data_IF_155001331944
#
_entry.id   IF_155001331944
#
_cell.length_a   1.000
_cell.length_b   1.000
_cell.length_c   1.000
_cell.angle_alpha   90.00
_cell.angle_beta   90.00
_cell.angle_gamma   90.00
#
_symmetry.space_group_name_H-M   'P 1'
#
loop_
_entity.id
_entity.type
_entity.pdbx_description
1 polymer ?
#
# COMPACT_ATOMS: atom_id res chain seq x y z
N UNK A 1 42.44 53.60 22.52
CA UNK A 1 42.03 52.19 21.50
C UNK A 1 42.31 50.94 21.84
N UNK A 2 40.91 50.37 22.11
CA UNK A 2 40.17 49.30 21.19
C UNK A 2 41.53 48.77 20.51
N UNK A 3 41.22 47.12 20.96
CA UNK A 3 40.64 46.15 20.22
C UNK A 3 40.72 44.78 21.34
N UNK A 4 39.80 44.18 21.86
CA UNK A 4 38.99 43.65 21.68
C UNK A 4 39.71 41.97 20.86
N UNK A 5 39.48 40.99 21.27
CA UNK A 5 40.06 39.95 21.13
C UNK A 5 39.59 39.00 21.68
N UNK A 6 37.96 38.62 22.22
CA UNK A 6 37.47 37.73 23.24
C UNK A 6 37.95 36.17 22.50
N UNK A 7 38.83 35.59 23.61
CA UNK A 7 39.19 34.26 22.83
C UNK A 7 37.68 33.28 23.19
N UNK A 8 37.30 32.70 22.35
CA UNK A 8 35.66 32.59 22.68
C UNK A 8 36.13 30.77 22.87
N UNK A 9 37.17 30.18 23.88
CA UNK A 9 37.40 29.38 24.48
C UNK A 9 36.98 29.08 25.65
N UNK A 10 35.98 29.28 26.10
CA UNK A 10 35.08 29.62 27.79
C UNK A 10 33.86 28.54 27.66
N UNK A 11 33.95 27.70 26.71
CA UNK A 11 31.81 27.08 26.68
C UNK A 11 32.62 25.85 26.30
N UNK A 12 33.94 24.89 26.82
CA UNK A 12 34.04 23.23 26.88
C UNK A 12 33.73 23.04 28.41
N UNK A 13 32.80 23.27 29.07
CA UNK A 13 32.65 23.16 30.37
C UNK A 13 32.25 21.64 30.62
N UNK A 14 32.78 20.79 30.89
CA UNK A 14 33.23 19.32 31.74
C UNK A 14 31.27 19.27 32.44
N UNK A 15 30.58 18.31 31.57
CA UNK A 15 29.52 18.38 32.17
C UNK A 15 28.95 16.71 32.00
N UNK A 16 29.28 15.91 32.56
CA UNK A 16 28.78 14.28 32.46
C UNK A 16 27.62 13.41 32.46
N UNK A 17 26.96 14.36 31.55
CA UNK A 17 25.71 13.85 30.95
C UNK A 17 25.43 14.61 29.71
N UNK A 18 24.75 13.98 28.73
CA UNK A 18 24.04 14.58 27.80
C UNK A 18 24.99 14.85 26.43
N UNK A 19 25.42 13.93 25.97
CA UNK A 19 26.39 14.19 24.75
C UNK A 19 25.86 12.45 23.52
N UNK A 20 24.79 11.84 23.73
CA UNK A 20 24.46 10.57 23.03
C UNK A 20 22.91 11.31 22.61
N UNK A 21 22.48 11.40 21.19
CA UNK A 21 21.56 11.01 20.26
C UNK A 21 21.67 11.02 19.17
N UNK A 22 22.29 11.79 18.43
CA UNK A 22 22.66 11.79 17.24
C UNK A 22 23.32 10.92 16.64
N UNK A 23 24.37 10.41 16.68
CA UNK A 23 25.80 9.33 16.69
C UNK A 23 24.96 7.83 16.85
N UNK A 24 24.45 8.10 17.68
CA UNK A 24 23.13 6.36 17.88
C UNK A 24 22.12 6.86 16.82
N UNK A 25 21.46 7.35 16.64
CA UNK A 25 20.54 7.06 15.49
C UNK A 25 21.41 7.56 14.34
N UNK A 26 22.88 7.91 13.65
CA UNK A 26 22.92 7.87 12.45
C UNK A 26 23.44 6.32 12.80
N UNK A 27 24.17 5.37 13.42
CA UNK A 27 25.19 4.40 13.83
C UNK A 27 24.04 3.46 13.23
N UNK A 28 22.36 3.17 14.36
CA UNK A 28 22.03 2.21 14.01
C UNK A 28 21.11 1.95 12.74
N UNK A 29 20.28 3.50 11.93
CA UNK A 29 20.21 3.74 10.53
C UNK A 29 20.95 3.06 9.14
N UNK A 30 22.50 3.67 10.03
CA UNK A 30 23.47 2.61 8.80
C UNK A 30 23.31 1.04 9.05
N UNK A 31 23.19 0.73 10.30
CA UNK A 31 23.39 -0.69 10.46
C UNK A 31 21.94 -1.39 9.72
N UNK A 32 20.99 -0.88 9.97
CA UNK A 32 19.28 -1.38 9.48
C UNK A 32 19.99 -1.10 7.74
N UNK A 33 20.10 0.04 7.40
CA UNK A 33 20.80 0.16 6.11
C UNK A 33 21.61 -0.95 5.04
N UNK A 34 22.72 -1.62 6.20
CA UNK A 34 23.50 -2.45 5.51
C UNK A 34 22.73 -3.87 5.31
N UNK A 35 22.06 -4.38 6.75
CA UNK A 35 21.46 -5.37 6.41
C UNK A 35 19.85 -5.47 5.43
N UNK A 36 19.46 -4.04 4.67
CA UNK A 36 18.69 -4.42 4.17
C UNK A 36 19.30 -4.45 2.08
N UNK A 37 20.92 -3.90 2.37
CA UNK A 37 21.96 -4.13 0.92
C UNK A 37 22.37 -5.45 1.10
N UNK A 38 21.95 -6.24 2.42
CA UNK A 38 22.21 -7.74 2.49
C UNK A 38 21.21 -8.78 1.64
N UNK A 39 19.64 -7.68 1.60
CA UNK A 39 19.02 -8.90 1.16
C UNK A 39 18.60 -8.09 -0.33
N UNK A 40 19.37 -7.08 -0.60
CA UNK A 40 19.58 -6.67 -2.31
C UNK A 40 19.02 -5.42 -2.76
N UNK A 41 18.38 -4.47 -1.25
CA UNK A 41 18.34 -3.35 -1.57
C UNK A 41 19.36 -2.26 -1.99
N UNK A 42 18.56 -1.78 -2.80
CA UNK A 42 19.59 -0.33 -3.78
C UNK A 42 18.69 1.19 -3.84
N UNK A 43 19.32 1.98 -3.70
CA UNK A 43 19.48 3.23 -3.07
C UNK A 43 20.22 3.90 -2.58
N UNK A 44 20.33 5.20 -1.87
CA UNK A 44 21.44 6.18 -1.51
C UNK A 44 20.95 6.04 0.37
N UNK A 45 19.71 6.73 0.41
CA UNK A 45 19.08 6.54 2.09
C UNK A 45 18.28 5.39 2.36
N UNK A 46 18.38 5.14 3.62
CA UNK A 46 17.25 4.41 4.23
C UNK A 46 15.92 4.48 3.67
N UNK A 47 15.40 5.32 3.12
CA UNK A 47 13.95 5.34 2.57
C UNK A 47 13.79 4.65 0.83
N UNK A 48 14.77 4.92 0.06
CA UNK A 48 14.97 4.65 -0.95
C UNK A 48 15.81 3.23 -0.55
N UNK A 49 16.93 2.70 -0.09
CA UNK A 49 16.50 1.17 0.11
C UNK A 49 15.45 0.81 0.04
N UNK A 50 14.55 0.91 1.71
CA UNK A 50 13.29 0.10 2.07
C UNK A 50 12.34 0.16 0.62
N UNK A 51 12.40 1.49 -0.11
CA UNK A 51 11.44 1.00 -1.02
C UNK A 51 12.22 0.30 -2.19
N UNK A 52 13.36 0.07 -2.45
CA UNK A 52 13.43 -1.05 -3.21
C UNK A 52 13.19 -2.64 -2.96
N UNK A 53 13.23 -2.64 -1.69
CA UNK A 53 12.33 -3.98 -0.82
C UNK A 53 11.48 -4.09 -0.53
N UNK A 54 10.71 -3.36 0.00
CA UNK A 54 9.69 -3.11 0.71
C UNK A 54 8.35 -4.30 0.15
N UNK A 55 8.37 -4.86 -0.93
CA UNK A 55 7.82 -5.99 -1.19
C UNK A 55 8.10 -6.77 -0.92
N UNK A 56 9.78 -7.60 -0.56
CA UNK A 56 9.79 -8.44 0.02
C UNK A 56 9.52 -9.09 1.71
N UNK A 57 9.29 -7.91 2.30
CA UNK A 57 9.32 -7.72 3.83
C UNK A 57 7.66 -7.46 4.41
N UNK A 58 8.00 -7.95 5.66
CA UNK A 58 6.62 -7.47 5.92
C UNK A 58 6.23 -5.90 6.20
N UNK A 59 4.88 -5.88 6.27
CA UNK A 59 4.12 -4.32 5.94
C UNK A 59 4.59 -4.25 7.99
N UNK A 60 4.56 -4.55 8.91
CA UNK A 60 4.87 -4.33 9.71
C UNK A 60 6.51 -3.44 10.34
N UNK A 61 7.08 -4.03 9.45
CA UNK A 61 8.65 -4.37 9.28
C UNK A 61 9.06 -2.75 8.09
N UNK A 62 8.30 -2.79 7.60
CA UNK A 62 8.31 -1.88 6.31
C UNK A 62 7.88 -0.24 7.02
N UNK A 63 7.03 -0.51 7.99
CA UNK A 63 6.55 0.77 8.68
C UNK A 63 7.07 1.12 9.83
N UNK A 64 7.82 0.43 10.46
CA UNK A 64 8.85 0.28 11.74
C UNK A 64 10.19 0.93 10.54
N UNK A 65 10.82 0.59 9.80
CA UNK A 65 11.75 1.15 9.21
C UNK A 65 11.56 2.89 8.52
N UNK A 66 10.28 2.64 7.91
CA UNK A 66 9.93 4.14 7.65
C UNK A 66 10.23 5.57 9.32
N UNK A 67 9.32 5.04 10.24
CA UNK A 67 9.24 5.52 11.33
C UNK A 67 10.72 6.08 11.34
N UNK A 68 11.17 5.22 11.61
CA UNK A 68 13.10 5.17 11.88
C UNK A 68 13.71 6.06 10.86
N UNK A 69 12.93 6.01 9.40
CA UNK A 69 14.12 7.16 8.50
C UNK A 69 13.77 8.49 9.04
N UNK A 70 12.32 8.43 9.22
CA UNK A 70 11.50 10.08 9.63
C UNK A 70 11.85 10.23 10.82
N UNK A 71 12.23 9.71 11.73
CA UNK A 71 13.20 9.96 13.50
C UNK A 71 14.22 10.78 12.80
N UNK A 72 15.07 10.42 12.01
CA UNK A 72 16.55 10.61 11.50
C UNK A 72 16.25 11.15 10.79
N UNK A 73 15.43 11.80 10.09
CA UNK A 73 15.22 12.71 8.71
C UNK A 73 14.88 14.22 9.57
N UNK A 74 14.01 14.01 10.60
CA UNK A 74 13.47 14.99 11.56
C UNK A 74 14.67 15.30 12.21
N UNK A 75 15.32 14.99 12.90
CA UNK A 75 16.25 14.91 13.69
C UNK A 75 17.70 15.50 12.59
N UNK A 76 17.64 15.59 11.49
CA UNK A 76 18.97 16.35 10.87
C UNK A 76 18.88 17.36 10.04
N UNK A 77 17.29 17.17 9.84
CA UNK A 77 16.73 18.32 8.86
C UNK A 77 16.21 19.46 9.20
N UNK A 78 15.12 19.17 10.17
CA UNK A 78 14.43 20.21 10.95
C UNK A 78 15.00 21.25 11.70
N UNK A 79 14.95 22.53 11.61
CA UNK A 79 15.74 23.26 12.29
C UNK A 79 14.67 23.32 13.99
N UNK A 80 15.53 23.67 15.19
CA UNK A 80 14.85 23.70 16.22
C UNK A 80 14.02 22.09 17.01
N UNK A 81 14.66 20.84 16.00
CA UNK A 81 13.71 19.94 16.52
C UNK A 81 14.69 19.23 17.39
N UNK A 82 13.95 19.19 18.96
CA UNK A 82 14.72 18.50 19.99
C UNK A 82 14.52 17.16 20.15
N UNK A 83 15.52 16.61 20.08
CA UNK A 83 15.32 14.82 20.37
C UNK A 83 15.27 14.84 21.95
N UNK A 84 14.37 14.48 22.13
CA UNK A 84 13.78 14.11 23.80
C UNK A 84 14.30 12.57 24.41
N UNK A 85 14.29 12.67 25.45
CA UNK A 85 15.17 11.42 25.91
C UNK A 85 13.79 9.90 25.85
N UNK A 86 12.62 10.65 25.79
CA UNK A 86 11.25 9.66 25.30
C UNK A 86 11.45 9.57 23.84
N UNK A 87 11.98 10.24 23.03
CA UNK A 87 12.11 10.27 21.41
C UNK A 87 13.53 9.01 21.74
N UNK A 88 14.47 9.25 22.07
CA UNK A 88 15.92 8.47 21.71
C UNK A 88 14.86 7.00 22.59
N UNK A 89 14.00 7.02 23.62
CA UNK A 89 13.84 5.62 23.77
C UNK A 89 13.00 4.71 23.23
N UNK A 90 11.98 5.48 22.67
CA UNK A 90 11.47 4.68 21.54
C UNK A 90 12.17 4.54 20.49
N UNK A 91 13.21 5.22 19.17
CA UNK A 91 14.29 4.85 18.69
C UNK A 91 14.69 4.08 19.10
N UNK A 92 15.36 3.84 20.19
CA UNK A 92 15.99 2.73 20.59
C UNK A 92 15.19 1.11 20.42
N UNK A 93 14.22 1.53 20.84
CA UNK A 93 13.45 0.17 21.50
C UNK A 93 13.12 -0.31 19.79
N UNK A 94 12.41 0.41 18.87
CA UNK A 94 12.17 0.03 17.62
C UNK A 94 13.40 0.16 16.77
N UNK A 95 14.59 0.46 16.66
CA UNK A 95 15.79 0.11 15.96
C UNK A 95 16.13 -1.16 16.26
N UNK A 96 16.19 -1.55 17.75
CA UNK A 96 16.81 -2.75 18.32
C UNK A 96 15.56 -3.69 17.74
N UNK A 97 14.25 -3.87 17.74
CA UNK A 97 13.37 -4.72 17.33
C UNK A 97 14.13 -5.46 15.69
N UNK A 98 13.73 -4.31 14.75
CA UNK A 98 13.85 -3.89 13.33
C UNK A 98 15.01 -4.85 13.15
N UNK A 99 16.15 -4.20 13.62
CA UNK A 99 17.31 -5.20 13.61
C UNK A 99 17.39 -6.41 14.01
N UNK A 100 17.02 -6.88 15.18
CA UNK A 100 16.55 -8.31 15.31
C UNK A 100 15.76 -9.12 14.24
N UNK A 101 14.64 -8.44 13.78
CA UNK A 101 13.99 -9.05 12.86
C UNK A 101 14.45 -9.03 11.22
N UNK A 102 15.47 -7.91 11.02
CA UNK A 102 15.99 -8.55 10.02
C UNK A 102 17.23 -9.37 10.16
N UNK A 103 18.18 -9.36 11.45
CA UNK A 103 18.97 -10.50 11.36
C UNK A 103 17.99 -11.51 11.29
N UNK A 104 17.18 -11.80 12.22
CA UNK A 104 16.55 -13.11 12.31
C UNK A 104 15.87 -14.02 10.96
N UNK A 105 16.00 -13.49 10.07
CA UNK A 105 15.89 -13.73 8.54
C UNK A 105 14.56 -13.49 8.31
N UNK A 106 14.19 -12.66 7.12
CA UNK A 106 13.57 -12.37 6.23
C UNK A 106 13.08 -13.53 5.79
N UNK A 107 12.40 -14.39 5.84
CA UNK A 107 11.30 -15.26 5.48
C UNK A 107 11.04 -14.45 4.59
N UNK A 108 11.32 -14.30 2.80
CA UNK A 108 10.91 -14.09 2.23
C UNK A 108 9.65 -14.31 1.62
N UNK A 109 8.50 -13.31 2.03
CA UNK A 109 7.05 -13.58 1.89
C UNK A 109 6.73 -13.86 0.15
N UNK A 110 7.62 -14.62 -0.75
CA UNK A 110 7.32 -14.91 -1.72
C UNK A 110 6.30 -15.13 -1.71
N UNK A 111 5.56 -16.07 -0.86
CA UNK A 111 4.14 -17.02 -0.94
C UNK A 111 3.02 -15.43 -1.19
N UNK A 112 2.82 -14.50 -0.43
CA UNK A 112 2.03 -13.82 0.11
C UNK A 112 1.87 -12.68 -1.29
N UNK A 113 3.07 -12.60 -2.42
CA UNK A 113 2.60 -11.45 -3.16
C UNK A 113 1.60 -12.33 -4.37
N UNK A 114 1.78 -13.48 -4.25
CA UNK A 114 1.04 -13.48 -5.69
C UNK A 114 -0.24 -13.30 -5.64
N UNK A 115 -0.74 -13.72 -4.52
CA UNK A 115 -1.85 -13.04 -4.02
C UNK A 115 -2.39 -11.57 -4.60
N UNK A 116 -1.78 -10.43 -4.33
CA UNK A 116 -2.41 -8.99 -5.05
C UNK A 116 -1.43 -8.37 -6.78
N UNK A 117 -0.47 -9.52 -6.95
CA UNK A 117 -0.05 -9.51 -8.50
C UNK A 117 -1.96 -9.75 -9.21
N UNK A 118 -1.82 -11.64 -8.49
CA UNK A 118 -3.40 -11.87 -9.58
C UNK A 118 -4.68 -11.10 -9.61
N UNK A 119 -4.83 -9.95 -9.21
CA UNK A 119 -5.80 -8.97 -8.64
C UNK A 119 -6.26 -8.33 -10.34
N UNK A 120 -5.28 -8.01 -11.09
CA UNK A 120 -5.11 -7.46 -12.50
C UNK A 120 -6.05 -8.64 -13.58
N UNK A 121 -7.39 -8.90 -13.74
CA UNK A 121 -8.40 -9.36 -14.61
C UNK A 121 -8.15 -9.09 -15.77
N UNK A 122 -6.74 -9.72 -16.12
CA UNK A 122 -6.06 -9.79 -17.85
C UNK A 122 -7.43 -10.37 -18.61
N UNK A 123 -7.37 -9.80 -20.02
CA UNK A 123 -8.50 -10.78 -20.64
C UNK A 123 -7.70 -11.05 -22.06
N UNK A 124 -7.65 -12.20 -22.84
CA UNK A 124 -6.79 -11.89 -23.95
C UNK A 124 -7.74 -11.39 -25.17
N UNK A 125 -7.04 -10.58 -26.44
CA UNK A 125 -7.76 -9.94 -27.29
C UNK A 125 -7.99 -11.25 -28.46
N UNK A 126 -8.84 -11.36 -28.94
CA UNK A 126 -9.31 -11.97 -30.03
C UNK A 126 -8.86 -11.94 -31.39
N UNK A 127 -8.72 -10.58 -31.52
CA UNK A 127 -8.00 -9.80 -32.71
C UNK A 127 -6.42 -10.13 -33.08
N UNK A 128 -5.86 -9.67 -31.55
CA UNK A 128 -4.44 -9.44 -31.50
C UNK A 128 -3.82 -10.61 -30.46
N UNK A 129 -4.37 -11.49 -29.81
CA UNK A 129 -3.83 -12.38 -29.11
C UNK A 129 -2.84 -11.82 -27.85
N UNK A 130 -2.99 -10.52 -27.44
CA UNK A 130 -2.20 -9.89 -26.13
C UNK A 130 -3.33 -10.41 -25.43
N UNK A 131 -2.45 -10.69 -24.18
CA UNK A 131 -3.01 -10.18 -23.06
C UNK A 131 -3.14 -8.69 -22.78
N UNK A 132 -4.59 -8.22 -22.49
CA UNK A 132 -5.07 -6.61 -22.37
C UNK A 132 -6.17 -6.76 -20.81
N UNK A 133 -5.50 -5.29 -20.68
CA UNK A 133 -6.91 -4.67 -19.91
C UNK A 133 -7.94 -4.15 -20.67
N UNK A 134 -9.11 -4.45 -21.18
CA UNK A 134 -9.69 -3.65 -22.19
C UNK A 134 -9.90 -2.09 -21.50
N UNK A 135 -10.19 -0.90 -22.68
CA UNK A 135 -10.61 0.38 -22.32
C UNK A 135 -11.90 0.24 -22.49
N UNK A 136 -12.68 0.64 -21.12
CA UNK A 136 -14.53 0.91 -21.30
C UNK A 136 -14.37 2.04 -21.75
N UNK A 137 -15.61 2.38 -23.02
CA UNK A 137 -16.05 3.55 -23.16
C UNK A 137 -17.44 3.76 -22.70
N UNK A 138 -17.39 5.18 -22.03
CA UNK A 138 -18.85 5.21 -21.06
C UNK A 138 -19.94 6.29 -22.21
N UNK A 139 -21.26 5.77 -22.33
CA UNK A 139 -22.50 6.91 -23.13
C UNK A 139 -23.90 7.15 -22.42
N UNK A 140 -23.86 8.01 -22.01
CA UNK A 140 -24.68 8.85 -21.46
C UNK A 140 -24.47 8.43 -19.29
N UNK A 141 -22.86 8.33 -19.56
CA UNK A 141 -22.66 7.88 -17.95
C UNK A 141 -22.09 6.24 -18.00
N UNK A 142 -23.11 5.69 -18.36
CA UNK A 142 -23.12 4.14 -18.48
C UNK A 142 -22.31 3.50 -19.35
N UNK A 143 -21.68 1.98 -18.94
CA UNK A 143 -20.44 1.48 -19.56
C UNK A 143 -20.95 1.22 -21.15
N UNK A 144 -20.58 1.32 -22.12
CA UNK A 144 -21.28 0.96 -23.70
C UNK A 144 -20.74 -0.08 -24.44
N UNK A 145 -19.15 -0.12 -24.44
CA UNK A 145 -18.43 -0.86 -25.08
C UNK A 145 -17.03 -0.70 -24.65
N UNK A 146 -16.04 -2.20 -24.62
CA UNK A 146 -14.82 -2.24 -24.39
C UNK A 146 -13.71 -2.70 -25.37
N UNK A 147 -13.22 -1.87 -25.66
CA UNK A 147 -11.84 -1.91 -26.92
C UNK A 147 -10.11 -2.47 -26.20
N UNK A 148 -9.71 -3.27 -27.31
CA UNK A 148 -8.22 -3.41 -26.85
C UNK A 148 -7.51 -2.42 -26.95
N UNK A 149 -6.56 -2.11 -26.27
CA UNK A 149 -5.31 -1.18 -26.22
C UNK A 149 -4.68 -0.99 -27.40
N UNK A 150 -4.51 -2.47 -27.63
CA UNK A 150 -3.09 -2.56 -28.51
C UNK A 150 -3.67 -2.09 -30.32
N UNK A 151 -5.06 -3.06 -30.63
CA UNK A 151 -5.59 -3.20 -32.06
C UNK A 151 -6.53 -2.51 -32.16
N UNK A 152 -7.44 -2.27 -31.38
CA UNK A 152 -9.03 -1.28 -31.38
C UNK A 152 -9.82 -2.36 -31.43
N UNK A 153 -9.90 -3.41 -31.61
CA UNK A 153 -10.95 -4.53 -32.08
C UNK A 153 -11.98 -4.18 -30.19
N UNK A 154 -12.60 -4.65 -30.75
CA UNK A 154 -14.61 -4.94 -29.68
C UNK A 154 -13.95 -5.88 -29.26
N UNK A 155 -14.04 -5.60 -27.64
CA UNK A 155 -13.80 -7.09 -26.78
C UNK A 155 -15.02 -7.24 -26.13
N UNK A 156 -15.92 -6.61 -26.12
CA UNK A 156 -16.76 -6.84 -25.14
C UNK A 156 -18.02 -5.53 -25.73
N UNK A 157 -19.17 -6.02 -25.48
CA UNK A 157 -20.26 -5.03 -26.49
C UNK A 157 -20.83 -5.25 -24.38
N UNK A 158 -21.04 -4.18 -24.05
CA UNK A 158 -21.67 -3.47 -22.37
C UNK A 158 -23.02 -3.21 -23.11
N UNK A 159 -23.91 -3.20 -23.97
CA UNK A 159 -25.08 -2.49 -23.77
C UNK A 159 -26.33 -3.65 -23.96
N UNK A 160 -26.36 -4.32 -22.80
CA UNK A 160 -27.64 -5.39 -22.40
C UNK A 160 -28.64 -4.69 -22.82
N UNK A 161 -29.33 -4.79 -24.34
CA UNK A 161 -30.60 -4.71 -24.53
C UNK A 161 -31.61 -5.31 -24.01
N UNK A 162 -30.79 -6.67 -23.24
CA UNK A 162 -31.92 -7.81 -22.32
C UNK A 162 -32.80 -7.30 -21.09
N UNK A 163 -32.73 -6.05 -20.71
CA UNK A 163 -33.06 -5.55 -19.29
C UNK A 163 -34.24 -4.97 -19.40
N UNK A 164 -34.32 -4.24 -20.37
CA UNK A 164 -35.18 -2.93 -20.86
C UNK A 164 -36.31 -3.76 -21.38
N UNK A 165 -36.57 -4.74 -22.08
CA UNK A 165 -37.36 -5.61 -22.21
C UNK A 165 -38.48 -6.55 -21.72
N UNK A 166 -37.37 -7.03 -20.67
CA UNK A 166 -38.36 -8.06 -19.68
C UNK A 166 -38.78 -7.00 -18.16
N UNK A 167 -38.31 -5.82 -17.78
CA UNK A 167 -39.06 -5.15 -16.88
C UNK A 167 -40.48 -4.10 -17.10
N UNK A 168 -40.60 -4.41 -18.42
CA UNK A 168 -41.91 -3.82 -18.67
C UNK A 168 -43.04 -4.46 -19.14
N UNK A 169 -42.53 -5.95 -19.47
CA UNK A 169 -43.09 -6.54 -19.60
C UNK A 169 -43.89 -7.87 -18.15
N UNK A 170 -43.07 -7.58 -17.27
CA UNK A 170 -43.06 -8.53 -16.13
C UNK A 170 -43.88 -7.34 -15.23
N UNK A 171 -44.33 -6.15 -15.12
CA UNK A 171 -44.59 -5.18 -14.79
C UNK A 171 -46.60 -5.48 -15.25
N UNK A 172 -46.27 -5.15 -16.27
CA UNK A 172 -47.57 -5.38 -16.52
C UNK A 172 -48.20 -6.81 -16.52
N UNK A 173 -47.22 -8.00 -16.27
CA UNK A 173 -47.87 -9.60 -15.78
C UNK A 173 -48.19 -9.63 -14.20
N UNK A 174 -47.64 -8.72 -13.74
CA UNK A 174 -47.61 -8.51 -12.17
C UNK A 174 -48.90 -8.06 -11.87
N UNK A 175 -48.87 -6.59 -12.77
CA UNK A 175 -50.46 -5.89 -12.67
C UNK A 175 -51.94 -6.62 -13.23
N UNK A 176 -51.89 -7.56 -14.03
CA UNK A 176 -53.15 -8.08 -14.78
C UNK A 176 -53.05 -9.71 -13.58
N UNK A 177 -52.60 -10.46 -12.97
CA UNK A 177 -52.92 -11.30 -11.93
C UNK A 177 -52.26 -11.40 -10.38
N UNK A 178 -52.97 -10.79 -9.85
CA UNK A 178 -52.31 -10.87 -8.29
C UNK A 178 -52.63 -12.24 -7.80
N UNK A 179 -53.12 -12.96 -7.76
CA UNK A 179 -52.96 -14.53 -7.33
C UNK A 179 -51.50 -15.58 -8.09
N UNK A 180 -50.83 -15.17 -9.06
CA UNK A 180 -49.48 -15.94 -9.51
C UNK A 180 -48.33 -15.14 -8.91
N UNK A 181 -48.57 -13.59 -8.46
CA UNK A 181 -47.05 -13.16 -7.75
C UNK A 181 -47.18 -13.70 -6.34
N UNK A 182 -48.24 -13.83 -5.66
CA UNK A 182 -48.02 -14.77 -4.04
C UNK A 182 -47.36 -16.08 -4.26
N UNK A 183 -47.56 -16.78 -5.26
CA UNK A 183 -47.07 -18.21 -6.26
C UNK A 183 -45.25 -17.77 -6.39
N UNK A 184 -45.34 -17.11 -6.90
CA UNK A 184 -44.03 -16.71 -7.85
C UNK A 184 -43.00 -16.43 -5.97
N UNK A 185 -43.69 -15.50 -5.45
CA UNK A 185 -42.79 -14.82 -4.32
C UNK A 185 -42.36 -16.30 -3.12
N UNK A 186 -43.57 -17.02 -2.76
CA UNK A 186 -43.43 -18.20 -2.36
C UNK A 186 -42.24 -19.44 -2.55
N UNK A 187 -42.51 -19.43 -3.82
CA UNK A 187 -41.49 -20.38 -4.43
C UNK A 187 -39.76 -19.88 -4.34
N UNK A 188 -39.62 -18.64 -4.75
CA UNK A 188 -38.44 -18.07 -4.32
C UNK A 188 -38.26 -18.17 -2.25
N UNK A 189 -38.67 -17.85 -2.10
CA UNK A 189 -39.14 -17.96 -0.29
C UNK A 189 -38.15 -19.61 -0.07
N UNK A 190 -39.17 -20.31 -0.62
CA UNK A 190 -38.66 -21.35 -0.56
C UNK A 190 -37.21 -22.16 -0.94
N UNK A 191 -36.83 -21.39 -2.40
CA UNK A 191 -35.56 -22.01 -2.04
C UNK A 191 -34.49 -21.51 -2.02
N UNK A 192 -34.51 -20.37 -0.99
CA UNK A 192 -33.70 -19.60 -0.55
C UNK A 192 -33.24 -20.00 0.80
N UNK A 193 -34.84 -20.72 1.39
CA UNK A 193 -34.47 -21.89 2.90
C UNK A 193 -33.84 -23.22 2.39
N UNK A 194 -34.32 -23.69 1.30
CA UNK A 194 -33.42 -25.00 1.14
C UNK A 194 -32.11 -24.72 1.15
N UNK A 195 -31.03 -23.23 0.84
CA UNK A 195 -30.16 -23.13 0.21
C UNK A 195 -29.33 -22.42 1.84
N UNK A 196 -29.87 -22.79 2.83
CA UNK A 196 -29.06 -22.39 4.42
C UNK A 196 -29.23 -23.25 5.35
N UNK A 197 -29.69 -24.36 5.00
CA UNK A 197 -29.89 -25.42 5.87
C UNK A 197 -29.05 -26.21 5.38
#
# INVERSE_FOLDING_TARGET
MSQNGTDIRSHLIFSRGYRVSYELVIKSCKSIETELVRIGAIGKGLHEKLSSVENDLEEDLVTSIRQLATMRNKLIHEDGYEFTECDEAEFKKLADDTSKRLKAGVTLQSEKNMSNIQRKNYTVCSACEKSIVPRIVFKNNVPSKSYCPHCCALVKDLNYSWFREFGEHLYLFFCMNPKMVKFVIALVIACVVVLVV
#
